data_IF_719336447159
#
_entry.id   IF_719336447159
#
_cell.length_a   1.000
_cell.length_b   1.000
_cell.length_c   1.000
_cell.angle_alpha   90.00
_cell.angle_beta   90.00
_cell.angle_gamma   90.00
#
_symmetry.space_group_name_H-M   'P 1'
#
loop_
_entity.id
_entity.type
_entity.pdbx_description
1 polymer ?
#
# COMPACT_ATOMS: atom_id res chain seq x y z
N UNK A 1 -36.38 20.58 3.97
CA UNK A 1 -36.13 19.57 4.31
C UNK A 1 -36.22 18.78 4.24
N UNK A 2 -36.37 17.14 3.40
CA UNK A 2 -36.65 15.86 3.86
C UNK A 2 -36.48 14.96 2.89
N UNK A 3 -36.83 15.24 1.61
CA UNK A 3 -36.52 14.10 0.67
C UNK A 3 -35.19 13.56 0.50
N UNK A 4 -33.56 14.89 0.45
CA UNK A 4 -32.40 13.96 0.20
C UNK A 4 -32.26 13.55 1.57
N UNK A 5 -32.81 13.55 3.03
CA UNK A 5 -32.24 12.30 3.94
C UNK A 5 -33.43 11.39 3.97
N UNK A 6 -34.92 11.36 3.50
CA UNK A 6 -35.82 9.84 3.46
C UNK A 6 -34.74 9.30 2.54
N UNK A 7 -34.29 9.70 1.17
CA UNK A 7 -33.26 9.00 0.19
C UNK A 7 -32.26 8.53 0.87
N UNK A 8 -31.79 9.21 1.33
CA UNK A 8 -30.15 8.91 1.74
C UNK A 8 -30.72 7.85 3.11
N UNK A 9 -31.73 7.76 3.97
CA UNK A 9 -32.02 6.85 5.15
C UNK A 9 -32.54 5.73 4.01
N UNK A 10 -33.25 5.49 3.39
CA UNK A 10 -33.50 4.57 2.61
C UNK A 10 -32.41 3.83 1.89
N UNK A 11 -31.80 4.15 1.41
CA UNK A 11 -30.46 4.11 0.49
C UNK A 11 -29.49 3.09 1.83
N UNK A 12 -29.26 3.77 2.85
CA UNK A 12 -28.76 3.22 4.11
C UNK A 12 -29.04 1.90 4.61
N UNK A 13 -30.48 1.96 4.55
CA UNK A 13 -31.34 0.26 4.69
C UNK A 13 -30.88 -0.48 4.36
N UNK A 14 -31.09 -0.13 2.72
CA UNK A 14 -30.31 -1.40 2.10
C UNK A 14 -28.89 -1.79 1.64
N UNK A 15 -28.16 -0.99 2.07
CA UNK A 15 -26.93 -0.67 2.00
C UNK A 15 -26.24 -2.39 3.38
N UNK A 16 -27.16 -1.73 4.77
CA UNK A 16 -26.81 -2.48 5.51
C UNK A 16 -27.65 -4.32 5.54
N UNK A 17 -28.71 -4.05 4.73
CA UNK A 17 -29.64 -5.40 4.17
C UNK A 17 -28.37 -6.02 3.49
N UNK A 18 -28.20 -6.22 2.49
CA UNK A 18 -27.05 -7.05 1.87
C UNK A 18 -25.84 -7.09 2.73
N UNK A 19 -25.03 -7.96 3.56
CA UNK A 19 -23.95 -8.74 4.00
C UNK A 19 -22.81 -8.07 3.43
N UNK A 20 -22.76 -9.15 2.30
CA UNK A 20 -21.87 -9.21 1.12
C UNK A 20 -21.64 -7.41 0.86
N UNK A 21 -22.19 -6.86 0.58
CA UNK A 21 -22.23 -5.20 0.29
C UNK A 21 -21.04 -4.33 1.13
N UNK A 22 -21.63 -4.35 2.19
CA UNK A 22 -20.88 -3.55 3.72
C UNK A 22 -19.39 -4.40 4.18
N UNK A 23 -19.77 -5.71 4.64
CA UNK A 23 -18.38 -6.07 5.18
C UNK A 23 -17.21 -6.26 4.62
N UNK A 24 -16.60 -6.24 3.47
CA UNK A 24 -15.79 -6.41 2.59
C UNK A 24 -14.77 -5.12 3.16
N UNK A 25 -15.92 -3.40 2.70
CA UNK A 25 -15.06 -2.45 2.82
C UNK A 25 -14.76 -2.25 4.58
N UNK A 26 -15.88 -2.56 4.97
CA UNK A 26 -15.48 -2.46 6.57
C UNK A 26 -14.75 -2.82 6.86
N UNK A 27 -14.44 -4.12 6.79
CA UNK A 27 -13.38 -5.92 7.04
C UNK A 27 -11.68 -4.54 6.72
N UNK A 28 -11.83 -3.96 5.17
CA UNK A 28 -10.81 -3.50 4.83
C UNK A 28 -10.12 -2.04 5.65
N UNK A 29 -11.38 -1.09 5.97
CA UNK A 29 -10.94 -0.02 6.96
C UNK A 29 -10.33 -0.40 8.13
N UNK A 30 -11.24 -1.89 9.00
CA UNK A 30 -10.99 -1.67 10.04
C UNK A 30 -9.67 -2.44 10.23
N UNK A 31 -9.02 -2.82 9.27
CA UNK A 31 -7.64 -3.23 9.11
C UNK A 31 -6.70 -2.36 9.15
N UNK A 32 -7.26 -1.37 8.07
CA UNK A 32 -5.98 -0.43 7.71
C UNK A 32 -6.24 0.64 9.42
N UNK A 33 -7.08 0.95 10.11
CA UNK A 33 -7.31 1.33 11.06
C UNK A 33 -6.54 0.80 12.21
N UNK A 34 -6.75 -0.59 12.81
CA UNK A 34 -5.86 -1.14 13.28
C UNK A 34 -4.51 -1.44 13.16
N UNK A 35 -3.87 -1.45 12.09
CA UNK A 35 -2.25 -1.37 11.89
C UNK A 35 -1.95 -0.12 11.86
N UNK A 36 -2.93 0.82 11.33
CA UNK A 36 -2.21 2.19 11.58
C UNK A 36 -2.07 2.70 12.94
N UNK A 37 -3.38 2.34 13.56
CA UNK A 37 -2.97 2.70 15.51
C UNK A 37 -2.15 2.07 15.93
N UNK A 38 -1.41 0.63 15.42
CA UNK A 38 -0.35 -0.01 15.93
C UNK A 38 0.79 0.72 15.33
N UNK A 39 1.22 0.78 14.62
CA UNK A 39 2.10 1.90 14.32
C UNK A 39 2.37 3.18 15.01
N UNK A 40 1.53 4.12 15.22
CA UNK A 40 1.21 5.31 15.83
C UNK A 40 1.65 5.52 16.91
N UNK A 41 0.70 4.08 17.63
CA UNK A 41 1.23 4.09 18.99
C UNK A 41 2.82 3.49 19.42
N UNK A 42 3.49 2.78 18.08
CA UNK A 42 4.65 2.64 18.54
C UNK A 42 5.56 3.11 18.03
N UNK A 43 5.13 4.44 17.27
CA UNK A 43 5.99 5.59 17.37
C UNK A 43 5.98 6.38 18.15
N UNK A 44 4.83 6.70 18.63
CA UNK A 44 4.69 8.03 19.78
C UNK A 44 5.61 7.15 21.30
N UNK A 45 5.41 5.99 21.23
CA UNK A 45 6.68 5.20 22.28
C UNK A 45 7.87 5.86 22.01
N UNK A 46 8.69 5.67 20.61
CA UNK A 46 10.22 6.18 20.74
C UNK A 46 9.85 7.77 20.82
N UNK A 47 9.29 8.37 20.53
CA UNK A 47 9.21 10.08 20.80
C UNK A 47 9.12 10.28 22.67
N UNK A 48 8.49 9.03 22.99
CA UNK A 48 8.10 10.06 24.56
C UNK A 48 9.13 9.05 25.81
N UNK A 49 10.44 8.59 24.97
CA UNK A 49 11.41 8.21 25.66
C UNK A 49 12.20 9.27 26.20
N UNK A 50 12.26 9.09 27.55
CA UNK A 50 13.07 9.91 28.20
C UNK A 50 14.94 10.54 28.22
N UNK A 51 15.43 11.09 27.83
CA UNK A 51 17.17 10.88 27.86
C UNK A 51 18.33 9.88 28.97
N UNK A 52 17.13 9.90 30.01
CA UNK A 52 17.71 8.97 30.93
C UNK A 52 17.92 7.71 30.68
N UNK A 53 16.93 7.19 29.47
CA UNK A 53 16.79 5.72 29.48
C UNK A 53 17.46 5.56 27.94
N UNK A 54 17.71 6.19 27.21
CA UNK A 54 18.26 5.97 26.29
C UNK A 54 19.54 7.02 25.43
N UNK A 55 19.91 7.77 26.68
CA UNK A 55 21.25 8.57 26.83
C UNK A 55 21.20 9.14 24.90
N UNK A 56 22.41 9.26 24.75
CA UNK A 56 22.79 9.97 23.70
C UNK A 56 22.25 8.99 21.90
N UNK A 57 21.54 7.83 22.38
CA UNK A 57 20.68 7.30 20.99
C UNK A 57 19.66 7.43 20.92
N UNK A 58 18.87 8.08 21.84
CA UNK A 58 17.35 8.54 21.42
C UNK A 58 17.41 9.21 20.67
N UNK A 59 17.88 10.10 19.76
CA UNK A 59 17.68 10.64 18.70
C UNK A 59 17.58 9.16 17.32
N UNK A 60 18.83 8.49 17.52
CA UNK A 60 18.59 7.35 16.38
C UNK A 60 17.26 6.11 16.62
N UNK A 61 16.63 6.64 18.06
CA UNK A 61 15.37 5.44 17.79
C UNK A 61 14.25 6.32 17.39
N UNK A 62 14.69 7.62 17.22
CA UNK A 62 13.38 8.56 16.48
C UNK A 62 13.43 8.26 15.31
N UNK A 63 14.98 8.48 14.94
CA UNK A 63 14.93 8.23 13.15
C UNK A 63 14.19 7.21 12.49
N UNK A 64 14.74 5.83 13.34
CA UNK A 64 14.14 4.44 12.93
C UNK A 64 13.06 4.52 12.94
N UNK A 65 12.31 5.08 13.75
CA UNK A 65 11.24 5.21 14.54
C UNK A 65 9.83 5.72 13.20
N UNK A 66 10.92 6.98 12.92
CA UNK A 66 9.52 7.95 11.75
C UNK A 66 10.38 7.21 10.47
N UNK A 67 11.03 6.74 10.07
CA UNK A 67 11.55 6.19 9.06
C UNK A 67 10.46 4.79 9.08
N UNK A 68 10.20 4.20 10.15
CA UNK A 68 9.38 2.78 10.13
C UNK A 68 8.30 3.48 9.62
N UNK A 69 7.24 4.49 9.99
CA UNK A 69 6.30 5.30 9.97
C UNK A 69 6.34 5.94 8.38
N UNK A 70 6.94 6.20 7.44
CA UNK A 70 7.49 6.87 6.53
C UNK A 70 7.29 5.66 5.70
N UNK A 71 7.79 4.65 5.65
CA UNK A 71 7.71 3.66 4.75
C UNK A 71 6.01 2.75 4.88
N UNK A 72 5.63 3.05 6.22
CA UNK A 72 4.02 2.32 5.90
C UNK A 72 3.27 3.20 5.33
N UNK A 73 3.65 4.21 5.41
CA UNK A 73 2.44 5.56 4.89
C UNK A 73 2.24 4.91 3.65
N UNK A 74 3.21 4.63 2.54
CA UNK A 74 2.46 4.01 1.09
C UNK A 74 1.33 2.50 1.18
N UNK A 75 1.89 1.85 1.64
CA UNK A 75 0.96 0.38 2.01
C UNK A 75 -0.32 0.67 2.30
N UNK A 76 -0.44 1.58 3.69
CA UNK A 76 -1.93 2.42 4.31
C UNK A 76 -2.31 2.49 3.24
N UNK A 77 -2.09 3.78 2.36
CA UNK A 77 -2.80 4.51 1.32
C UNK A 77 -3.24 3.63 0.34
N UNK A 78 -2.61 2.45 -0.25
CA UNK A 78 -2.72 1.33 -1.13
C UNK A 78 -3.96 0.46 -0.65
N UNK A 79 -4.15 0.21 0.30
CA UNK A 79 -5.22 -0.46 1.02
C UNK A 79 -6.19 0.19 0.93
N UNK A 80 -6.18 1.19 1.22
CA UNK A 80 -7.36 2.30 1.82
C UNK A 80 -8.16 2.71 0.46
N UNK A 81 -7.28 2.79 -0.78
CA UNK A 81 -7.39 3.32 -2.27
C UNK A 81 -7.95 1.73 -2.66
N UNK A 82 -7.42 0.70 -2.22
CA UNK A 82 -8.27 -0.64 -2.58
C UNK A 82 -9.05 -0.56 -2.32
N UNK A 83 -10.29 -0.41 -0.79
CA UNK A 83 -10.96 -0.38 -0.25
C UNK A 83 -11.90 0.10 -0.85
N UNK A 84 -11.61 1.55 -0.92
CA UNK A 84 -12.84 2.51 -1.98
C UNK A 84 -13.10 2.10 -3.33
N UNK A 85 -12.17 1.56 -3.71
CA UNK A 85 -12.73 1.09 -5.42
C UNK A 85 -13.55 -0.17 -4.90
N UNK A 86 -13.06 -0.97 -4.39
CA UNK A 86 -14.30 -1.97 -3.89
C UNK A 86 -15.57 -1.53 -4.06
N UNK A 87 -15.73 -0.60 -3.03
CA UNK A 87 -16.81 0.06 -2.57
C UNK A 87 -17.30 1.26 -3.76
N UNK A 88 -16.65 1.42 -4.17
CA UNK A 88 -16.71 2.44 -5.85
C UNK A 88 -17.80 1.49 -6.86
N UNK A 89 -17.22 0.07 -7.02
CA UNK A 89 -18.04 -0.84 -7.62
C UNK A 89 -19.24 -1.15 -7.38
N UNK A 90 -19.35 -1.43 -6.27
CA UNK A 90 -21.13 -2.00 -5.78
C UNK A 90 -21.76 -1.04 -5.76
N UNK A 91 -21.61 0.21 -5.94
CA UNK A 91 -21.89 1.40 -5.44
C UNK A 91 -22.65 2.02 -7.49
N UNK A 92 -21.33 1.94 -8.24
CA UNK A 92 -22.03 2.36 -9.49
C UNK A 92 -23.11 1.83 -10.15
N UNK A 93 -23.22 0.54 -10.16
CA UNK A 93 -24.89 0.04 -10.58
C UNK A 93 -25.74 0.09 -10.19
N UNK A 94 -25.97 0.72 -8.54
CA UNK A 94 -26.89 1.29 -8.26
C UNK A 94 -27.42 2.86 -8.07
N UNK A 95 -26.28 3.70 -8.11
CA UNK A 95 -26.36 5.36 -8.89
C UNK A 95 -26.27 4.94 -10.21
N UNK A 96 -26.25 4.71 -11.27
CA UNK A 96 -26.39 4.28 -12.88
C UNK A 96 -28.23 4.31 -13.06
N UNK A 97 -28.99 2.93 -12.39
CA UNK A 97 -30.10 3.12 -12.12
C UNK A 97 -30.36 4.19 -11.64
N UNK A 98 -30.45 4.69 -10.39
CA UNK A 98 -30.87 6.50 -9.98
C UNK A 98 -30.48 7.29 -10.68
N UNK A 99 -29.41 7.73 -11.81
CA UNK A 99 -28.93 8.56 -12.76
C UNK A 99 -30.13 8.43 -14.17
N UNK A 100 -30.21 7.15 -14.52
CA UNK A 100 -31.41 6.82 -15.41
C UNK A 100 -32.69 7.02 -15.19
N UNK A 101 -32.76 7.15 -13.85
CA UNK A 101 -34.36 7.45 -13.30
C UNK A 101 -34.48 9.03 -12.91
N UNK A 102 -33.72 9.73 -13.05
CA UNK A 102 -33.30 11.18 -13.35
C UNK A 102 -32.62 11.65 -12.12
N UNK A 103 -31.92 10.89 -11.11
CA UNK A 103 -31.40 11.62 -9.52
C UNK A 103 -30.06 12.51 -10.37
N UNK A 104 -30.04 13.84 -9.42
CA UNK A 104 -28.77 15.08 -9.85
C UNK A 104 -27.50 14.59 -9.46
N UNK A 105 -26.44 15.38 -9.70
CA UNK A 105 -25.23 14.59 -9.89
C UNK A 105 -24.75 15.17 -8.25
N UNK A 106 -25.65 16.30 -7.60
CA UNK A 106 -25.88 16.69 -6.59
C UNK A 106 -26.08 15.45 -5.33
N UNK A 107 -27.37 14.89 -5.43
CA UNK A 107 -27.89 13.98 -5.07
C UNK A 107 -27.54 12.57 -4.79
N UNK A 108 -26.09 12.03 -6.26
CA UNK A 108 -25.63 11.74 -6.25
C UNK A 108 -24.05 11.33 -5.28
N UNK A 109 -23.29 12.69 -5.64
CA UNK A 109 -22.30 12.88 -4.62
C UNK A 109 -22.84 12.76 -3.30
N UNK A 110 -23.93 13.41 -2.68
CA UNK A 110 -23.95 13.56 -1.47
C UNK A 110 -24.27 11.96 -0.76
N UNK A 111 -25.03 10.69 -1.46
CA UNK A 111 -25.52 9.45 -1.25
C UNK A 111 -23.85 8.99 -1.14
N UNK A 112 -23.03 9.58 -2.24
CA UNK A 112 -21.37 8.78 -2.32
C UNK A 112 -21.10 8.88 -0.86
N UNK A 113 -21.01 10.19 -0.22
CA UNK A 113 -20.19 10.76 0.60
C UNK A 113 -20.50 10.29 2.26
N UNK A 114 -22.09 10.20 2.45
CA UNK A 114 -22.32 9.64 3.44
C UNK A 114 -22.44 7.83 3.26
N UNK A 115 -22.27 7.24 2.12
CA UNK A 115 -21.91 5.91 2.37
C UNK A 115 -20.71 6.03 2.25
N UNK A 116 -19.61 6.59 1.76
CA UNK A 116 -18.41 6.29 2.22
C UNK A 116 -17.86 6.83 3.72
N UNK A 117 -18.53 7.62 4.07
CA UNK A 117 -18.13 8.58 5.64
C UNK A 117 -18.96 7.12 6.59
N UNK A 118 -19.97 6.85 6.53
CA UNK A 118 -20.47 5.52 7.48
C UNK A 118 -19.70 4.19 7.09
N UNK A 119 -19.54 3.79 6.42
CA UNK A 119 -18.15 2.30 6.06
C UNK A 119 -17.06 2.41 6.50
N UNK A 120 -16.41 3.85 6.34
CA UNK A 120 -15.43 4.47 6.39
C UNK A 120 -15.37 4.80 8.65
N UNK A 121 -15.86 4.88 8.94
CA UNK A 121 -16.72 5.37 10.21
C UNK A 121 -16.46 3.74 11.04
N UNK A 122 -17.42 3.53 10.22
CA UNK A 122 -17.83 1.94 11.18
C UNK A 122 -16.65 0.91 11.24
N UNK A 123 -16.01 0.54 10.03
CA UNK A 123 -14.68 0.30 9.78
C UNK A 123 -13.29 0.53 10.36
N UNK A 124 -13.51 1.66 10.85
CA UNK A 124 -12.65 2.37 11.67
C UNK A 124 -12.66 2.60 13.64
N UNK A 125 -13.45 2.33 13.47
CA UNK A 125 -14.37 1.96 14.86
C UNK A 125 -13.91 0.62 15.68
N UNK A 126 -14.50 -0.32 14.06
CA UNK A 126 -14.15 -1.61 14.43
C UNK A 126 -12.57 -1.59 14.46
N UNK A 127 -11.77 -1.53 13.80
CA UNK A 127 -10.43 -1.15 14.07
C UNK A 127 -10.06 -1.30 15.13
N UNK A 128 -10.36 0.20 15.43
CA UNK A 128 -9.62 0.39 17.33
C UNK A 128 -9.67 -1.12 17.97
N UNK A 129 -11.05 -1.80 17.84
CA UNK A 129 -11.35 -3.26 18.60
C UNK A 129 -9.86 -4.00 18.08
N UNK A 130 -9.56 -4.21 16.85
CA UNK A 130 -8.40 -4.78 16.09
C UNK A 130 -7.07 -4.21 17.03
N UNK A 131 -7.20 -3.38 16.95
CA UNK A 131 -5.81 -2.26 17.25
C UNK A 131 -5.60 -2.29 19.27
N UNK A 132 -6.90 -2.31 20.01
CA UNK A 132 -6.93 -3.19 21.05
C UNK A 132 -6.67 -4.88 21.46
N UNK A 133 -6.47 -5.22 20.39
CA UNK A 133 -6.30 -6.79 20.58
C UNK A 133 -4.60 -6.95 19.92
N UNK A 134 -4.57 -6.43 18.99
CA UNK A 134 -3.13 -6.22 18.89
C UNK A 134 -2.13 -5.56 20.15
N UNK A 135 -3.07 -4.53 20.80
CA UNK A 135 -1.97 -4.02 21.63
C UNK A 135 -1.22 -5.17 23.04
N UNK A 136 -1.47 -5.90 23.25
CA UNK A 136 -1.27 -7.25 24.22
C UNK A 136 0.06 -7.32 23.60
N UNK A 137 -0.40 -8.03 21.91
CA UNK A 137 0.93 -8.46 21.49
C UNK A 137 2.29 -7.88 21.37
N UNK A 138 1.51 -6.40 20.90
CA UNK A 138 3.09 -5.33 20.46
C UNK A 138 3.39 -5.05 21.88
N UNK A 139 2.75 -5.32 23.02
CA UNK A 139 3.17 -4.61 24.36
C UNK A 139 4.20 -5.92 25.14
N UNK A 140 4.37 -7.39 24.75
CA UNK A 140 4.86 -8.50 24.36
C UNK A 140 6.65 -8.19 24.13
N UNK A 141 6.66 -7.21 23.19
CA UNK A 141 7.76 -6.69 22.42
C UNK A 141 8.75 -5.64 23.33
N UNK A 142 9.86 -6.40 23.07
CA UNK A 142 11.49 -5.97 23.61
C UNK A 142 11.78 -4.29 23.00
N UNK A 143 11.65 -3.62 23.73
CA UNK A 143 12.40 -2.53 23.28
C UNK A 143 13.38 -1.68 24.85
N UNK A 144 14.35 -1.55 24.11
CA UNK A 144 14.81 -0.43 25.29
C UNK A 144 15.45 -1.31 26.62
N UNK A 145 15.76 -2.63 26.79
CA UNK A 145 15.70 -3.53 27.60
C UNK A 145 14.54 -4.10 28.04
N UNK A 146 13.47 -3.71 28.10
CA UNK A 146 11.92 -4.00 28.71
C UNK A 146 11.29 -4.32 27.58
N UNK A 147 10.22 -4.74 28.32
CA UNK A 147 8.89 -4.92 27.14
C UNK A 147 7.91 -3.44 27.05
N UNK A 148 7.51 -3.11 26.29
CA UNK A 148 7.07 -1.54 26.12
C UNK A 148 5.82 -1.64 27.06
N UNK A 149 5.12 -2.74 26.77
CA UNK A 149 3.97 -2.79 28.07
C UNK A 149 3.05 -2.22 27.22
N UNK A 150 1.28 -2.30 27.73
CA UNK A 150 0.13 -1.81 27.03
C UNK A 150 0.19 -0.50 26.67
N UNK A 151 0.82 0.37 27.82
CA UNK A 151 0.66 1.64 28.14
C UNK A 151 1.35 2.69 27.30
N UNK A 152 2.51 2.03 27.09
CA UNK A 152 3.86 2.31 25.97
C UNK A 152 3.18 2.07 24.52
N UNK A 153 2.40 1.32 24.21
CA UNK A 153 1.54 1.58 22.60
C UNK A 153 0.67 2.12 22.57
N UNK A 154 -0.27 2.76 23.62
CA UNK A 154 -1.25 3.81 24.02
C UNK A 154 -1.28 4.74 23.12
N UNK A 155 -1.97 5.09 22.12
CA UNK A 155 -1.71 6.47 21.35
C UNK A 155 -2.27 7.23 21.75
N UNK A 156 -3.41 7.18 22.40
CA UNK A 156 -3.99 8.21 23.93
C UNK A 156 -5.10 8.82 22.78
N UNK A 157 -6.05 9.31 23.30
CA UNK A 157 -7.53 9.76 22.64
C UNK A 157 -7.25 10.62 22.05
N UNK A 158 -6.47 11.73 21.95
CA UNK A 158 -6.44 12.59 20.87
C UNK A 158 -5.58 11.99 19.54
N UNK A 159 -4.72 11.51 19.63
CA UNK A 159 -3.90 11.02 18.61
C UNK A 159 -4.81 9.41 17.76
N UNK A 160 -5.37 8.93 18.44
CA UNK A 160 -6.57 8.14 18.25
C UNK A 160 -7.50 8.89 17.41
N UNK A 161 -8.26 9.93 17.84
CA UNK A 161 -9.33 10.52 17.05
C UNK A 161 -8.49 11.38 15.85
N UNK A 162 -7.35 11.45 16.02
CA UNK A 162 -6.44 12.17 14.89
C UNK A 162 -6.37 11.32 13.74
N UNK A 163 -5.96 9.58 14.08
CA UNK A 163 -5.48 8.40 13.46
C UNK A 163 -7.06 8.32 12.35
N UNK A 164 -8.14 7.86 12.82
CA UNK A 164 -9.36 7.70 12.72
C UNK A 164 -10.36 9.15 11.66
N UNK A 165 -9.67 10.37 11.91
CA UNK A 165 -10.29 11.30 11.20
C UNK A 165 -9.33 10.95 9.80
N UNK A 166 -8.15 10.90 9.76
CA UNK A 166 -7.17 10.86 8.41
C UNK A 166 -8.02 9.60 7.91
N UNK A 167 -8.15 8.39 7.93
CA UNK A 167 -8.78 7.18 7.78
C UNK A 167 -9.94 7.59 7.21
N UNK A 168 -10.86 7.88 7.41
CA UNK A 168 -12.57 8.85 7.45
C UNK A 168 -11.90 9.80 6.22
N UNK A 169 -11.03 10.33 6.54
CA UNK A 169 -11.15 11.44 5.53
C UNK A 169 -10.48 11.06 4.15
N UNK A 170 -9.61 10.11 3.93
CA UNK A 170 -8.94 9.59 2.94
C UNK A 170 -10.03 8.61 2.11
N UNK A 171 -10.88 7.55 3.04
CA UNK A 171 -11.71 6.78 2.76
C UNK A 171 -12.75 7.74 1.54
N UNK A 172 -13.10 8.81 2.28
CA UNK A 172 -13.88 9.98 1.37
C UNK A 172 -13.50 10.53 0.57
N UNK A 173 -12.46 11.00 0.11
CA UNK A 173 -11.73 11.75 -0.73
C UNK A 173 -11.41 10.53 -1.82
N UNK A 174 -11.14 8.95 -1.58
CA UNK A 174 -10.97 8.26 -2.64
C UNK A 174 -12.32 7.99 -3.29
N UNK A 175 -13.44 7.83 -2.48
CA UNK A 175 -14.71 7.45 -2.95
C UNK A 175 -15.40 9.16 -3.67
N UNK A 176 -14.91 9.80 -3.73
CA UNK A 176 -15.17 11.39 -4.39
C UNK A 176 -14.68 11.18 -5.85
N UNK A 177 -13.21 10.35 -5.59
CA UNK A 177 -12.44 10.52 -7.15
C UNK A 177 -12.81 9.70 -8.06
N UNK A 178 -13.28 7.89 -6.98
CA UNK A 178 -14.04 7.65 -8.04
C UNK A 178 -15.60 7.57 -8.78
N UNK A 179 -16.04 9.00 -8.01
CA UNK A 179 -17.83 9.56 -8.85
C UNK A 179 -17.55 10.17 -10.45
N UNK A 180 -16.01 10.79 -10.29
CA UNK A 180 -14.99 11.44 -11.84
C UNK A 180 -15.98 10.57 -12.97
N UNK A 181 -15.83 9.18 -13.14
CA UNK A 181 -16.07 8.01 -13.87
C UNK A 181 -17.63 8.28 -14.05
N UNK A 182 -18.24 8.48 -13.65
CA UNK A 182 -19.98 8.52 -13.55
C UNK A 182 -20.75 9.68 -13.92
N UNK A 183 -20.26 10.64 -13.36
CA UNK A 183 -20.21 12.24 -13.76
C UNK A 183 -19.89 12.54 -15.18
N UNK A 184 -19.02 12.17 -15.92
CA UNK A 184 -18.74 12.16 -17.06
C UNK A 184 -19.69 12.33 -18.33
N UNK A 185 -20.65 11.07 -18.30
CA UNK A 185 -21.53 11.02 -19.82
C UNK A 185 -22.27 9.68 -19.34
N UNK A 186 -23.85 9.79 -19.00
CA UNK A 186 -24.48 8.72 -19.27
C UNK A 186 -24.27 7.50 -20.56
N UNK A 187 -23.53 8.16 -21.27
CA UNK A 187 -23.14 7.74 -23.14
C UNK A 187 -21.95 7.03 -22.79
N UNK A 188 -20.74 6.71 -22.04
CA UNK A 188 -19.58 6.55 -21.80
C UNK A 188 -19.76 5.23 -21.98
N UNK A 189 -21.10 4.46 -21.85
CA UNK A 189 -20.90 3.26 -21.96
C UNK A 189 -20.37 2.59 -23.76
N UNK A 190 -20.29 3.76 -24.56
CA UNK A 190 -19.60 3.48 -26.13
C UNK A 190 -18.44 3.94 -26.96
N UNK A 191 -17.92 4.77 -26.19
CA UNK A 191 -16.05 5.53 -26.20
C UNK A 191 -15.87 5.05 -24.65
N UNK A 192 -14.83 4.06 -25.45
CA UNK A 192 -14.11 3.84 -24.04
C UNK A 192 -13.00 5.01 -23.55
N UNK A 193 -13.42 5.39 -22.35
CA UNK A 193 -12.62 6.86 -21.94
C UNK A 193 -11.24 6.14 -22.29
N UNK A 194 -10.23 7.12 -22.88
CA UNK A 194 -9.17 7.27 -22.76
C UNK A 194 -8.08 6.96 -21.68
N UNK A 195 -7.78 6.17 -20.99
CA UNK A 195 -6.30 6.49 -19.90
C UNK A 195 -6.02 7.61 -19.77
N UNK A 196 -6.29 7.97 -18.33
CA UNK A 196 -5.18 9.27 -17.88
C UNK A 196 -4.01 9.69 -18.51
N UNK A 197 -3.78 10.60 -19.29
CA UNK A 197 -2.23 10.39 -20.05
C UNK A 197 -1.52 10.76 -19.31
N UNK A 198 -0.09 10.18 -18.69
CA UNK A 198 0.53 10.09 -17.43
C UNK A 198 1.68 10.96 -18.52
N UNK A 199 1.84 12.39 -18.06
CA UNK A 199 2.85 13.47 -17.93
C UNK A 199 4.02 13.01 -17.68
N UNK A 200 4.80 13.32 -18.68
CA UNK A 200 6.89 12.98 -18.54
C UNK A 200 7.41 14.37 -17.20
N UNK A 201 6.24 15.09 -17.14
CA UNK A 201 6.38 16.22 -15.88
C UNK A 201 6.53 15.63 -14.51
N UNK A 202 6.02 14.21 -14.44
CA UNK A 202 5.90 13.68 -13.06
C UNK A 202 7.18 12.79 -12.85
N UNK A 203 7.90 12.32 -14.17
CA UNK A 203 9.22 11.98 -13.87
C UNK A 203 10.19 12.82 -13.70
N UNK A 204 10.33 14.21 -14.20
CA UNK A 204 11.03 15.14 -14.20
C UNK A 204 10.67 15.97 -12.01
N UNK A 205 9.42 15.86 -11.95
CA UNK A 205 9.01 16.05 -10.21
C UNK A 205 10.04 15.19 -9.75
N UNK A 206 9.48 13.70 -9.91
CA UNK A 206 10.11 12.77 -8.99
C UNK A 206 11.86 12.67 -9.17
N UNK A 207 12.80 13.40 -10.18
CA UNK A 207 13.99 13.03 -10.31
C UNK A 207 14.51 14.65 -10.06
N UNK A 208 13.98 15.76 -9.97
CA UNK A 208 14.21 16.73 -9.21
C UNK A 208 14.14 16.49 -7.68
N UNK A 209 13.23 16.11 -7.21
CA UNK A 209 12.97 15.91 -5.66
C UNK A 209 13.98 14.86 -5.03
N UNK A 210 14.06 14.29 -6.17
CA UNK A 210 15.65 12.82 -5.60
C UNK A 210 17.00 13.66 -5.94
N UNK A 211 16.99 14.45 -6.58
CA UNK A 211 18.26 15.39 -6.86
C UNK A 211 18.50 16.73 -5.93
N UNK A 212 17.28 16.95 -5.85
CA UNK A 212 17.34 18.34 -4.48
C UNK A 212 17.36 17.53 -3.00
N UNK A 213 16.70 16.85 -2.86
CA UNK A 213 17.17 16.24 -1.56
C UNK A 213 18.53 15.69 -1.35
N UNK A 214 19.02 15.40 -2.31
CA UNK A 214 20.42 14.40 -2.57
C UNK A 214 21.50 15.78 -2.09
N UNK A 215 21.00 16.70 -2.69
CA UNK A 215 21.88 17.70 -2.60
C UNK A 215 22.17 19.10 -1.43
N UNK A 216 20.46 19.00 -1.61
CA UNK A 216 20.27 19.47 0.36
C UNK A 216 21.13 18.98 1.17
N UNK A 217 20.99 17.52 1.19
CA UNK A 217 21.55 16.59 2.22
C UNK A 217 23.01 17.02 2.10
N UNK A 218 24.15 16.95 1.55
CA UNK A 218 25.36 17.56 1.39
C UNK A 218 25.80 18.80 1.53
N UNK A 219 24.26 19.45 1.19
CA UNK A 219 24.45 20.94 1.53
C UNK A 219 24.74 21.76 3.27
N UNK A 220 23.82 21.27 3.72
CA UNK A 220 23.62 21.60 5.15
C UNK A 220 24.71 20.53 5.88
N UNK A 221 25.35 20.81 6.60
CA UNK A 221 26.01 20.53 7.70
C UNK A 221 25.20 20.01 8.17
N UNK A 222 25.30 18.85 9.56
CA UNK A 222 24.33 18.46 10.01
C UNK A 222 24.38 19.50 11.51
N UNK A 223 23.83 20.37 11.63
CA UNK A 223 24.15 20.97 13.17
C UNK A 223 22.65 20.85 14.47
N UNK A 224 21.57 19.71 13.31
CA UNK A 224 21.21 19.45 14.60
C UNK A 224 20.19 17.82 14.43
N UNK A 225 19.83 17.12 15.29
CA UNK A 225 18.96 16.20 15.33
C UNK A 225 18.00 15.93 14.41
N UNK A 226 17.19 17.22 14.87
CA UNK A 226 16.21 17.10 13.83
C UNK A 226 16.06 17.31 12.29
N UNK A 227 17.41 17.99 12.10
CA UNK A 227 17.64 17.78 10.70
C UNK A 227 17.94 16.41 9.87
N UNK A 228 18.94 15.73 10.84
CA UNK A 228 18.89 14.92 10.50
C UNK A 228 17.74 13.93 10.19
N UNK A 229 16.92 13.46 10.91
CA UNK A 229 15.33 12.73 10.69
C UNK A 229 14.81 13.51 9.12
N UNK A 230 14.85 14.57 9.36
CA UNK A 230 13.75 15.33 8.17
C UNK A 230 14.96 15.03 6.96
N UNK A 231 16.17 15.19 6.84
CA UNK A 231 16.82 14.05 5.71
C UNK A 231 16.97 12.74 5.39
N UNK A 232 16.88 12.10 6.10
CA UNK A 232 17.10 10.69 6.28
C UNK A 232 15.24 10.13 5.65
N UNK A 233 14.49 10.70 6.53
CA UNK A 233 12.62 10.57 5.81
C UNK A 233 12.67 11.30 4.59
N UNK A 234 13.03 12.16 4.08
CA UNK A 234 12.86 12.41 2.69
C UNK A 234 13.22 11.74 1.73
N UNK A 235 15.19 11.17 2.03
CA UNK A 235 15.72 10.25 0.72
C UNK A 235 15.10 9.24 1.06
N UNK A 236 14.44 8.62 2.05
CA UNK A 236 13.40 7.17 1.46
C UNK A 236 11.96 7.86 1.18
N UNK A 237 11.59 8.69 1.31
CA UNK A 237 9.96 8.87 1.03
C UNK A 237 10.24 9.45 0.08
N UNK A 238 10.96 9.99 -0.84
CA UNK A 238 10.75 10.87 -2.04
C UNK A 238 10.81 9.75 -3.24
N UNK A 239 11.86 8.96 -2.85
CA UNK A 239 12.13 7.71 -3.85
C UNK A 239 10.67 6.54 -3.67
N UNK A 240 10.43 6.74 -2.67
CA UNK A 240 9.35 5.79 -2.53
C UNK A 240 7.77 6.38 -3.42
N UNK A 241 7.66 7.73 -2.95
CA UNK A 241 6.49 7.94 -3.75
C UNK A 241 7.10 8.51 -5.51
N UNK A 242 7.99 8.72 -6.19
CA UNK A 242 8.34 8.50 -7.24
C UNK A 242 7.63 7.07 -8.01
N UNK A 243 8.12 5.74 -7.10
CA UNK A 243 7.96 4.59 -7.47
C UNK A 243 6.14 4.03 -8.10
N UNK A 244 5.51 5.16 -6.95
CA UNK A 244 4.14 5.12 -7.42
C UNK A 244 3.79 6.08 -8.84
N UNK A 245 4.31 6.97 -9.17
CA UNK A 245 4.23 7.91 -10.39
C UNK A 245 4.83 7.07 -11.50
N UNK A 246 5.63 6.43 -11.42
CA UNK A 246 7.01 6.09 -12.37
C UNK A 246 6.13 4.67 -12.80
N UNK A 247 5.81 3.55 -12.24
CA UNK A 247 5.28 2.50 -12.02
C UNK A 247 4.44 2.85 -13.34
N UNK A 248 3.26 2.77 -12.97
CA UNK A 248 2.57 2.99 -14.73
C UNK A 248 3.05 3.48 -15.65
N UNK A 249 4.13 4.46 -16.12
CA UNK A 249 4.49 4.66 -17.75
C UNK A 249 5.50 3.60 -17.92
N UNK A 250 6.14 2.61 -16.54
CA UNK A 250 7.24 1.83 -16.68
C UNK A 250 6.40 0.63 -18.03
N UNK A 251 5.49 0.40 -17.08
CA UNK A 251 4.94 -0.57 -17.26
C UNK A 251 4.20 -0.70 -18.55
N UNK A 252 3.98 0.64 -19.01
CA UNK A 252 3.31 1.31 -20.52
C UNK A 252 4.12 0.70 -21.59
N UNK A 253 5.61 1.33 -21.46
CA UNK A 253 6.46 1.22 -21.85
C UNK A 253 6.94 -0.13 -22.26
N UNK A 254 7.56 -1.05 -21.13
CA UNK A 254 7.98 -2.40 -21.20
C UNK A 254 6.87 -3.13 -22.42
N UNK A 255 5.67 -2.99 -21.62
CA UNK A 255 4.78 -3.55 -22.16
C UNK A 255 4.55 -3.54 -23.78
N UNK A 256 4.34 -2.40 -24.17
CA UNK A 256 4.63 -1.82 -25.57
C UNK A 256 5.33 -2.72 -26.29
N UNK A 257 6.62 -2.45 -25.54
CA UNK A 257 7.87 -3.44 -26.55
C UNK A 257 7.39 -4.74 -26.33
N UNK A 258 7.05 -5.19 -25.11
CA UNK A 258 6.91 -6.79 -25.46
C UNK A 258 5.76 -7.05 -26.26
N UNK A 259 4.52 -6.11 -26.73
CA UNK A 259 3.40 -6.12 -27.63
C UNK A 259 4.36 -6.47 -29.26
N UNK A 260 4.86 -5.75 -29.42
CA UNK A 260 5.70 -5.63 -30.70
C UNK A 260 6.01 -7.14 -30.95
N UNK A 261 6.91 -7.69 -29.66
CA UNK A 261 7.16 -8.63 -29.78
C UNK A 261 6.56 -9.90 -29.60
N UNK A 262 5.44 -10.03 -29.09
CA UNK A 262 4.79 -11.14 -28.64
C UNK A 262 4.47 -11.84 -29.93
N UNK A 263 4.88 -13.02 -30.23
CA UNK A 263 4.37 -14.23 -31.03
C UNK A 263 3.41 -15.42 -30.96
N UNK A 264 2.77 -15.46 -29.49
CA UNK A 264 1.70 -16.37 -29.32
C UNK A 264 0.46 -15.43 -29.28
N UNK A 265 -0.45 -16.08 -29.19
CA UNK A 265 -1.60 -15.43 -29.07
C UNK A 265 -2.39 -14.76 -27.69
N UNK A 266 -1.98 -15.55 -26.40
CA UNK A 266 -1.83 -15.37 -25.25
C UNK A 266 -0.82 -14.35 -24.75
N UNK A 267 0.20 -14.43 -25.41
CA UNK A 267 1.69 -12.87 -24.91
C UNK A 267 0.65 -11.76 -25.67
N UNK A 268 0.03 -11.71 -26.88
CA UNK A 268 -0.53 -10.79 -27.54
C UNK A 268 -1.96 -10.21 -26.86
N UNK A 269 -2.48 -11.00 -26.50
CA UNK A 269 -4.16 -10.77 -26.16
C UNK A 269 -3.59 -10.27 -23.92
N UNK A 270 -2.90 -10.92 -23.00
CA UNK A 270 -1.95 -10.87 -22.17
C UNK A 270 -1.80 -8.90 -22.36
N UNK A 271 -0.80 -8.90 -23.40
CA UNK A 271 -0.22 -7.27 -23.33
C UNK A 271 -1.10 -6.35 -24.02
N UNK A 272 -2.20 -6.52 -24.73
CA UNK A 272 -3.21 -5.46 -24.42
C UNK A 272 -4.05 -5.34 -23.88
N UNK A 273 -4.41 -6.31 -22.83
CA UNK A 273 -5.11 -6.88 -21.77
C UNK A 273 -4.39 -5.83 -20.44
N UNK A 274 -3.22 -5.68 -20.78
CA UNK A 274 -2.46 -4.69 -19.33
C UNK A 274 -2.22 -3.07 -20.13
N UNK A 275 -2.19 -2.78 -21.37
CA UNK A 275 -1.87 -1.90 -21.96
C UNK A 275 -3.27 -1.07 -22.03
N UNK A 276 -4.12 -1.87 -21.64
CA UNK A 276 -5.86 -0.88 -21.80
C UNK A 276 -5.84 -0.20 -20.43
N UNK A 277 -4.77 -0.50 -19.79
CA UNK A 277 -5.20 0.47 -18.43
C UNK A 277 -3.61 0.24 -17.87
N UNK A 278 -2.63 1.03 -17.88
CA UNK A 278 -1.33 0.01 -16.92
C UNK A 278 -1.54 0.95 -15.60
N UNK A 279 -2.08 1.84 -15.27
CA UNK A 279 -2.08 2.20 -14.24
C UNK A 279 -3.02 1.06 -13.28
N UNK A 280 -4.19 0.14 -13.68
CA UNK A 280 -4.50 -1.10 -13.23
C UNK A 280 -3.48 -1.88 -12.73
N UNK A 281 -2.79 -2.15 -13.87
CA UNK A 281 -2.30 -3.07 -13.56
C UNK A 281 -1.17 -2.95 -12.94
N UNK A 282 -0.09 -1.92 -12.55
CA UNK A 282 0.41 -1.11 -11.56
C UNK A 282 -0.02 -1.64 -10.50
N UNK A 283 -1.54 -1.21 -9.93
CA UNK A 283 -2.24 -0.92 -8.59
C UNK A 283 -2.52 -2.51 -8.23
N UNK A 284 -2.35 -3.42 -9.02
CA UNK A 284 -2.53 -4.88 -8.73
C UNK A 284 -1.20 -5.62 -7.48
N UNK A 285 -0.20 -4.84 -8.06
CA UNK A 285 1.35 -5.31 -8.15
C UNK A 285 2.15 -4.34 -6.98
N UNK A 286 1.78 -3.22 -7.24
CA UNK A 286 2.14 -1.92 -6.62
C UNK A 286 2.42 -1.71 -5.25
N UNK A 287 1.50 -2.94 -3.82
CA UNK A 287 1.39 -3.17 -2.99
C UNK A 287 3.16 -3.76 -2.77
N UNK A 288 3.26 -5.09 -3.33
CA UNK A 288 4.45 -5.34 -3.07
C UNK A 288 5.65 -4.90 -3.73
N UNK A 289 5.86 -3.82 -4.51
CA UNK A 289 6.57 -2.93 -4.63
C UNK A 289 7.20 -2.02 -3.35
N UNK A 290 5.96 -1.51 -2.96
CA UNK A 290 6.43 -0.87 -1.72
C UNK A 290 7.25 -2.18 -0.73
N UNK A 291 6.59 -3.17 -0.31
CA UNK A 291 7.17 -3.90 0.50
C UNK A 291 8.63 -4.57 0.21
N UNK A 292 8.82 -4.54 -1.14
CA UNK A 292 10.14 -5.08 -1.60
C UNK A 292 11.12 -3.67 -1.30
N UNK A 293 10.95 -2.53 -1.45
CA UNK A 293 11.40 -1.47 -1.00
C UNK A 293 11.61 -1.31 0.42
N UNK A 294 10.81 -1.78 1.15
CA UNK A 294 10.75 -1.78 2.82
C UNK A 294 11.69 -2.92 2.78
N UNK A 295 11.20 -3.81 2.33
CA UNK A 295 12.52 -5.22 2.71
C UNK A 295 13.52 -4.90 2.14
N UNK A 296 14.79 -4.07 1.04
CA UNK A 296 15.84 -3.89 0.82
C UNK A 296 16.38 -2.47 1.93
N UNK A 297 15.13 -1.68 2.57
CA UNK A 297 15.49 -0.87 3.36
C UNK A 297 15.72 -1.63 4.39
N UNK A 298 14.99 -1.97 4.87
CA UNK A 298 15.23 -3.56 6.03
C UNK A 298 16.59 -4.46 6.35
N UNK A 299 16.73 -4.80 4.90
CA UNK A 299 17.43 -6.03 4.55
C UNK A 299 18.97 -5.17 5.43
N UNK A 300 19.40 -4.25 4.59
CA UNK A 300 20.49 -3.22 4.75
C UNK A 300 20.27 -2.66 6.43
N UNK A 301 19.18 -2.48 7.17
CA UNK A 301 18.96 -1.84 8.57
C UNK A 301 19.57 -3.08 9.52
N UNK A 302 18.92 -4.56 8.82
CA UNK A 302 19.58 -5.59 9.82
C UNK A 302 20.90 -6.01 9.60
N UNK A 303 21.39 -5.70 8.29
CA UNK A 303 23.22 -5.83 8.15
C UNK A 303 23.91 -5.34 9.29
N UNK A 304 23.18 -3.72 8.88
CA UNK A 304 23.93 -2.76 10.04
C UNK A 304 24.21 -3.14 11.41
N UNK A 305 23.14 -3.48 12.07
CA UNK A 305 22.61 -4.45 13.07
C UNK A 305 23.84 -5.20 13.43
N UNK A 306 23.92 -6.21 12.53
CA UNK A 306 24.85 -7.63 12.93
C UNK A 306 25.87 -6.81 12.33
N UNK A 307 26.59 -6.04 11.68
CA UNK A 307 27.89 -6.23 11.73
C UNK A 307 28.53 -5.00 12.84
N UNK A 308 27.30 -4.17 13.65
CA UNK A 308 27.61 -3.70 14.91
C UNK A 308 28.08 -4.70 15.81
N UNK A 309 27.10 -5.52 15.88
CA UNK A 309 27.61 -6.83 16.93
C UNK A 309 28.58 -7.68 16.99
N UNK A 310 28.91 -8.40 15.56
CA UNK A 310 30.16 -9.16 15.26
C UNK A 310 31.27 -8.42 15.05
N UNK A 311 31.57 -6.98 15.73
CA UNK A 311 33.00 -6.15 15.38
C UNK A 311 33.81 -6.34 16.78
N UNK A 312 35.17 -6.69 16.51
CA UNK A 312 36.05 -6.68 17.94
C UNK A 312 35.66 -5.03 18.90
N UNK A 313 35.11 -4.84 18.87
CA UNK A 313 34.13 -3.54 19.55
C UNK A 313 33.00 -3.90 20.52
N UNK A 314 32.61 -4.84 20.85
CA UNK A 314 31.23 -5.73 20.92
C UNK A 314 31.85 -5.92 22.90
N UNK A 315 33.35 -6.20 23.26
CA UNK A 315 33.86 -6.43 24.37
C UNK A 315 34.05 -4.92 24.70
N UNK A 316 33.38 -3.91 25.17
CA UNK A 316 33.23 -2.67 25.38
C UNK A 316 32.21 -2.00 25.16
N UNK A 317 30.93 -2.17 24.59
CA UNK A 317 29.95 -1.65 23.89
C UNK A 317 29.12 -1.37 24.74
N UNK A 318 27.92 -0.10 25.38
CA UNK A 318 27.61 0.50 26.41
C UNK A 318 26.36 -0.25 26.08
N UNK A 319 25.80 -0.66 27.49
CA UNK A 319 24.40 -1.47 27.49
C UNK A 319 23.18 -0.92 26.25
N UNK A 320 23.36 0.33 26.52
CA UNK A 320 22.61 1.14 25.61
C UNK A 320 22.70 0.81 24.25
N UNK A 321 23.32 0.73 23.50
CA UNK A 321 23.86 0.20 22.14
C UNK A 321 23.61 -0.98 21.94
N UNK A 322 23.87 -1.53 22.97
CA UNK A 322 23.46 -3.69 22.39
C UNK A 322 22.18 -3.26 22.35
N UNK A 323 21.14 -2.70 23.54
CA UNK A 323 19.78 -2.95 23.40
C UNK A 323 19.50 -1.73 21.59
N UNK A 324 20.23 -0.81 21.56
CA UNK A 324 19.92 -0.33 20.25
C UNK A 324 19.81 -1.40 18.76
N UNK A 325 21.11 -1.94 18.94
CA UNK A 325 21.70 -3.13 17.66
C UNK A 325 20.40 -4.23 17.92
N UNK A 326 19.80 -4.55 18.99
CA UNK A 326 18.63 -5.78 19.15
C UNK A 326 17.31 -4.93 18.75
N UNK A 327 16.95 -4.10 18.82
CA UNK A 327 15.94 -2.63 19.23
C UNK A 327 15.89 -3.09 17.57
N UNK A 328 16.68 -2.63 16.72
CA UNK A 328 16.92 -2.58 15.19
C UNK A 328 16.09 -3.72 14.28
N UNK A 329 17.09 -4.51 15.32
CA UNK A 329 16.38 -6.31 14.55
C UNK A 329 14.88 -6.52 14.68
N UNK A 330 14.05 -6.11 15.79
CA UNK A 330 13.27 -6.33 16.03
C UNK A 330 12.04 -5.19 15.19
N UNK A 331 12.50 -4.24 15.73
CA UNK A 331 12.10 -2.94 14.48
C UNK A 331 11.61 -3.45 13.09
N UNK A 332 12.86 -3.75 12.62
CA UNK A 332 13.04 -4.00 10.86
C UNK A 332 12.01 -4.89 10.29
N UNK A 333 12.17 -6.17 11.90
CA UNK A 333 11.59 -7.30 11.09
C UNK A 333 9.61 -6.90 11.14
N UNK A 334 9.54 -6.09 12.56
CA UNK A 334 8.07 -5.89 12.66
C UNK A 334 7.62 -5.05 11.60
N UNK A 335 8.19 -3.95 10.93
CA UNK A 335 8.00 -3.27 9.97
C UNK A 335 7.73 -3.97 8.89
N UNK A 336 8.53 -4.83 8.39
CA UNK A 336 8.45 -6.03 7.11
C UNK A 336 6.73 -6.65 7.60
N UNK A 337 6.66 -7.30 8.54
CA UNK A 337 5.80 -7.92 8.86
C UNK A 337 4.46 -7.09 8.90
N UNK A 338 3.91 -6.01 9.14
CA UNK A 338 3.26 -5.03 9.05
C UNK A 338 2.84 -4.96 7.08
N UNK A 339 4.20 -4.42 6.59
CA UNK A 339 4.09 -4.18 5.33
C UNK A 339 3.22 -5.06 4.38
N UNK A 340 4.31 -6.51 4.49
CA UNK A 340 3.52 -7.77 4.38
C UNK A 340 2.03 -7.96 4.09
N UNK A 341 1.31 -7.73 5.75
CA UNK A 341 0.21 -7.66 6.03
C UNK A 341 -0.92 -6.83 5.16
N UNK A 342 -0.21 -5.87 5.03
CA UNK A 342 -1.22 -4.79 4.19
C UNK A 342 -0.97 -4.84 3.24
N UNK A 343 0.11 -5.31 2.08
CA UNK A 343 0.39 -5.91 0.85
C UNK A 343 -0.57 -6.77 0.18
N UNK A 344 -0.43 -8.36 1.42
CA UNK A 344 -1.61 -9.06 1.13
C UNK A 344 -2.83 -8.72 1.38
N UNK A 345 -3.16 -7.65 1.85
CA UNK A 345 -5.06 -7.87 1.88
C UNK A 345 -4.96 -6.65 0.60
N UNK A 346 -4.09 -5.80 0.74
CA UNK A 346 -3.99 -4.78 -1.07
C UNK A 346 -4.53 -5.90 -1.87
N UNK A 347 -3.65 -7.32 -2.30
CA UNK A 347 -3.48 -8.11 -3.30
C UNK A 347 -4.57 -8.52 -3.68
N UNK A 348 -5.75 -9.08 -1.80
CA UNK A 348 -6.39 -10.17 -2.21
C UNK A 348 -7.44 -9.12 -2.92
N UNK A 349 -7.54 -7.92 -2.36
CA UNK A 349 -8.54 -7.05 -2.29
C UNK A 349 -8.67 -6.76 -3.79
N UNK A 350 -7.44 -6.03 -4.54
CA UNK A 350 -7.74 -5.65 -6.02
C UNK A 350 -7.24 -6.76 -6.82
N UNK A 351 -7.19 -8.37 -6.77
CA UNK A 351 -7.62 -9.44 -7.69
C UNK A 351 -8.47 -9.38 -7.62
N UNK A 352 -9.37 -9.64 -6.01
CA UNK A 352 -10.85 -10.14 -6.45
C UNK A 352 -11.85 -9.08 -7.50
N UNK A 353 -11.43 -7.86 -6.76
CA UNK A 353 -12.27 -6.29 -7.67
C UNK A 353 -11.83 -6.41 -9.11
N UNK A 354 -10.98 -7.13 -9.58
CA UNK A 354 -10.63 -7.48 -11.01
C UNK A 354 -11.02 -8.21 -11.63
N UNK A 355 -10.92 -9.74 -11.16
CA UNK A 355 -11.97 -10.86 -12.17
C UNK A 355 -13.30 -10.14 -12.05
N UNK A 356 -13.71 -9.98 -11.04
CA UNK A 356 -15.64 -9.43 -11.17
C UNK A 356 -15.11 -8.15 -12.21
N UNK A 357 -14.24 -6.93 -12.37
CA UNK A 357 -14.46 -5.83 -13.56
C UNK A 357 -14.48 -6.39 -14.76
N UNK A 358 -13.39 -7.43 -14.91
CA UNK A 358 -13.40 -8.23 -16.21
C UNK A 358 -14.56 -9.37 -16.40
N UNK A 359 -15.11 -9.58 -16.03
CA UNK A 359 -16.32 -10.59 -16.25
C UNK A 359 -16.72 -10.64 -17.50
N UNK A 360 -17.64 -9.68 -17.86
CA UNK A 360 -18.10 -9.45 -18.92
C UNK A 360 -16.89 -9.90 -20.51
N UNK A 361 -15.71 -9.21 -19.91
CA UNK A 361 -14.63 -9.80 -21.44
C UNK A 361 -14.50 -10.77 -21.26
N UNK A 362 -14.04 -11.63 -20.17
CA UNK A 362 -13.49 -13.54 -19.67
C UNK A 362 -15.20 -14.17 -20.69
N UNK A 363 -16.11 -13.46 -19.71
CA UNK A 363 -17.76 -14.36 -20.67
C UNK A 363 -17.74 -14.29 -21.76
N UNK A 364 -17.11 -12.81 -22.65
CA UNK A 364 -17.18 -13.01 -24.37
C UNK A 364 -15.85 -13.83 -24.80
N UNK A 365 -14.80 -14.01 -24.47
CA UNK A 365 -13.70 -14.78 -24.76
C UNK A 365 -13.92 -16.07 -24.57
N UNK A 366 -14.53 -16.47 -23.71
CA UNK A 366 -15.21 -17.82 -23.67
C UNK A 366 -16.58 -18.37 -25.05
N UNK A 367 -17.37 -17.24 -24.71
CA UNK A 367 -17.88 -17.39 -25.99
C UNK A 367 -17.31 -17.56 -27.54
N UNK A 368 -16.41 -16.77 -27.72
CA UNK A 368 -15.28 -16.72 -29.02
C UNK A 368 -14.76 -18.35 -28.78
N UNK A 369 -14.47 -19.10 -28.24
CA UNK A 369 -14.24 -20.26 -27.99
C UNK A 369 -12.87 -21.00 -27.40
N UNK A 370 -12.63 -19.68 -26.43
CA UNK A 370 -11.30 -19.86 -25.79
C UNK A 370 -11.37 -20.60 -24.22
N UNK A 371 -10.50 -21.57 -24.29
CA UNK A 371 -10.88 -22.50 -23.15
C UNK A 371 -10.21 -22.16 -22.13
N UNK A 372 -10.61 -22.74 -20.47
CA UNK A 372 -10.34 -22.51 -19.45
C UNK A 372 -8.86 -21.94 -18.69
N UNK A 373 -8.09 -23.06 -19.47
CA UNK A 373 -6.59 -23.00 -19.52
C UNK A 373 -6.03 -22.17 -20.46
N UNK A 374 -6.50 -21.34 -21.72
CA UNK A 374 -5.85 -20.41 -22.27
C UNK A 374 -6.27 -18.98 -21.28
N UNK A 375 -7.57 -18.88 -20.64
CA UNK A 375 -7.91 -18.03 -19.91
C UNK A 375 -6.90 -17.89 -18.83
N UNK A 376 -6.66 -18.68 -18.28
CA UNK A 376 -5.92 -19.19 -16.96
C UNK A 376 -4.60 -18.39 -17.36
N UNK A 377 -3.88 -19.01 -18.18
CA UNK A 377 -2.65 -18.86 -19.30
C UNK A 377 -2.87 -16.97 -19.34
N UNK A 378 -3.13 -16.61 -19.97
CA UNK A 378 -3.15 -15.33 -20.18
C UNK A 378 -3.38 -14.35 -19.02
N UNK A 379 -4.40 -14.97 -17.91
CA UNK A 379 -4.37 -14.17 -16.63
C UNK A 379 -2.95 -13.99 -15.85
N UNK A 380 -2.37 -15.16 -16.05
CA UNK A 380 -0.90 -15.25 -15.33
C UNK A 380 0.04 -14.36 -15.89
N UNK A 381 -0.18 -14.23 -17.41
CA UNK A 381 0.93 -13.49 -18.22
C UNK A 381 0.65 -12.34 -18.42
N UNK A 382 -0.33 -11.69 -17.64
CA UNK A 382 -0.82 -10.38 -17.96
C UNK A 382 -0.60 -9.84 -16.54
N UNK A 383 -0.44 -10.74 -15.33
CA UNK A 383 -0.31 -10.18 -13.52
C UNK A 383 1.62 -10.34 -13.73
N UNK A 384 1.85 -11.53 -14.29
CA UNK A 384 3.60 -12.25 -13.97
C UNK A 384 3.87 -11.09 -14.68
N UNK A 385 3.67 -10.61 -16.10
CA UNK A 385 4.48 -9.95 -16.76
C UNK A 385 5.16 -8.59 -16.12
N UNK A 386 3.70 -7.72 -16.32
CA UNK A 386 4.01 -6.45 -15.12
C UNK A 386 5.06 -6.55 -13.71
N UNK A 387 4.74 -7.68 -13.12
CA UNK A 387 5.34 -7.97 -11.59
C UNK A 387 6.86 -7.94 -11.81
N UNK A 388 7.41 -8.64 -12.79
CA UNK A 388 9.00 -8.30 -12.81
C UNK A 388 9.58 -7.43 -13.22
N UNK A 389 8.91 -6.67 -14.29
CA UNK A 389 9.14 -5.35 -14.27
C UNK A 389 9.54 -4.50 -13.01
N UNK A 390 8.44 -4.11 -11.82
CA UNK A 390 8.10 -3.95 -10.92
C UNK A 390 9.01 -4.22 -10.18
N UNK A 391 9.18 -5.32 -9.72
CA UNK A 391 10.27 -5.69 -8.80
C UNK A 391 11.68 -5.21 -9.38
N UNK A 392 12.20 -5.80 -10.65
CA UNK A 392 13.69 -5.47 -10.73
C UNK A 392 13.44 -3.89 -10.90
N UNK A 393 12.73 -2.97 -10.79
CA UNK A 393 12.73 -1.43 -11.32
C UNK A 393 12.68 -1.25 -9.60
N UNK A 394 11.99 -1.85 -9.22
CA UNK A 394 11.91 -1.01 -7.18
C UNK A 394 12.93 -1.42 -6.23
N UNK A 395 13.60 -2.92 -6.86
CA UNK A 395 14.79 -3.49 -6.57
C UNK A 395 15.89 -2.59 -6.55
N UNK A 396 16.54 -2.02 -7.72
CA UNK A 396 17.61 -0.60 -8.08
C UNK A 396 17.13 -0.08 -7.94
N UNK A 397 15.57 0.65 -7.26
CA UNK A 397 15.12 2.02 -6.79
C UNK A 397 15.94 2.20 -5.36
N UNK A 398 15.66 0.65 -4.78
CA UNK A 398 16.00 0.70 -3.63
C UNK A 398 16.96 0.48 -3.14
N UNK A 399 18.10 0.04 -3.86
CA UNK A 399 19.47 -0.02 -3.44
C UNK A 399 20.11 1.14 -3.85
N UNK A 400 19.68 1.51 -4.87
CA UNK A 400 19.90 3.20 -5.29
C UNK A 400 20.11 3.98 -4.11
N UNK A 401 18.67 4.06 -3.45
CA UNK A 401 18.31 5.10 -2.40
C UNK A 401 19.32 4.33 -0.89
N UNK A 402 19.74 3.20 -1.38
CA UNK A 402 20.38 2.98 0.13
C UNK A 402 21.67 2.98 0.20
N UNK A 403 22.28 2.94 -1.09
CA UNK A 403 23.73 2.72 -1.19
C UNK A 403 24.46 4.26 -0.45
N UNK A 404 24.22 5.23 -1.13
CA UNK A 404 24.41 6.74 -0.45
C UNK A 404 24.35 6.69 0.87
N UNK A 405 23.48 6.38 1.54
CA UNK A 405 22.87 6.28 2.69
C UNK A 405 23.66 5.18 4.00
N UNK A 406 23.97 4.28 3.48
CA UNK A 406 24.24 3.03 4.22
C UNK A 406 25.72 2.30 3.84
N UNK A 407 26.21 3.00 2.81
CA UNK A 407 26.91 2.45 2.25
C UNK A 407 27.22 1.04 1.41
N UNK A 408 27.75 0.68 0.40
CA UNK A 408 28.05 -0.75 -0.34
C UNK A 408 28.15 -1.91 0.69
N UNK A 409 29.02 -1.67 1.68
CA UNK A 409 29.06 -2.82 2.56
C UNK A 409 28.51 -3.48 3.00
N UNK A 410 27.26 -2.57 3.81
CA UNK A 410 25.66 -3.08 4.29
C UNK A 410 24.61 -3.37 3.43
N UNK A 411 24.63 -2.83 2.45
CA UNK A 411 23.79 -3.24 1.13
C UNK A 411 23.92 -4.48 0.48
N UNK A 412 25.12 -5.03 0.40
CA UNK A 412 25.65 -6.11 -0.16
C UNK A 412 25.92 -7.27 0.96
N UNK A 413 25.95 -7.21 1.94
CA UNK A 413 26.07 -7.93 3.02
C UNK A 413 25.35 -9.13 2.79
N UNK A 414 25.57 -10.79 3.06
CA UNK A 414 24.78 -11.38 2.58
C UNK A 414 23.40 -11.73 3.50
N UNK A 415 23.67 -11.09 4.78
CA UNK A 415 22.11 -11.14 5.41
C UNK A 415 21.34 -10.31 4.71
N UNK A 416 21.54 -9.09 4.05
CA UNK A 416 20.98 -7.93 3.86
C UNK A 416 20.35 -8.67 2.25
N UNK A 417 21.26 -9.34 1.42
CA UNK A 417 20.78 -10.33 0.73
C UNK A 417 19.84 -11.08 0.87
N UNK A 418 20.09 -12.00 1.70
CA UNK A 418 19.23 -12.87 1.87
C UNK A 418 17.43 -12.58 2.75
N UNK A 419 17.34 -11.44 2.73
CA UNK A 419 16.45 -10.55 3.38
C UNK A 419 15.78 -10.07 2.07
N UNK A 420 16.55 -9.58 1.61
CA UNK A 420 15.87 -8.90 0.06
C UNK A 420 15.10 -10.20 -0.49
N UNK A 421 16.12 -11.26 -1.12
CA UNK A 421 15.77 -12.47 -1.39
C UNK A 421 14.17 -13.17 -0.54
N UNK A 422 13.89 -13.26 0.67
CA UNK A 422 12.98 -13.33 1.23
C UNK A 422 11.88 -12.85 1.19
N UNK A 423 12.37 -11.30 1.03
CA UNK A 423 10.84 -10.27 0.28
C UNK A 423 10.28 -10.55 -0.74
N UNK A 424 11.20 -10.88 -1.61
CA UNK A 424 10.61 -11.60 -3.30
C UNK A 424 10.12 -12.27 -2.93
N UNK A 425 10.62 -13.43 -2.51
CA UNK A 425 10.00 -14.80 -2.56
C UNK A 425 8.44 -14.66 -2.19
N UNK A 426 8.52 -14.11 -0.82
CA UNK A 426 7.38 -13.58 -0.36
C UNK A 426 6.44 -12.99 -0.81
N UNK A 427 6.90 -11.61 -1.27
CA UNK A 427 6.09 -11.14 -2.44
C UNK A 427 5.43 -12.05 -3.52
N UNK A 428 6.37 -12.45 -4.74
CA UNK A 428 5.72 -13.48 -5.54
C UNK A 428 4.73 -14.43 -5.20
N UNK A 429 4.62 -15.15 -3.97
CA UNK A 429 3.81 -16.14 -3.54
C UNK A 429 2.78 -15.76 -2.98
N UNK A 430 2.99 -13.80 -2.31
CA UNK A 430 1.33 -13.34 -2.15
C UNK A 430 0.48 -13.24 -3.23
N UNK A 431 1.16 -12.78 -4.90
CA UNK A 431 0.28 -12.56 -5.75
C UNK A 431 -0.05 -14.11 -6.60
N UNK A 432 0.83 -15.28 -6.14
CA UNK A 432 0.55 -16.74 -6.59
C UNK A 432 -1.00 -16.66 -5.72
N UNK A 433 -0.59 -16.72 -4.14
CA UNK A 433 -2.13 -17.20 -4.16
C UNK A 433 -3.26 -15.84 -4.25
N UNK A 434 -2.74 -14.28 -4.45
CA UNK A 434 -4.15 -13.93 -4.72
C UNK A 434 -4.49 -13.75 -6.13
N UNK A 435 -3.77 -14.96 -7.24
CA UNK A 435 -4.03 -15.55 -8.34
C UNK A 435 -4.71 -16.85 -8.28
N UNK A 436 -4.63 -17.37 -7.37
CA UNK A 436 -5.52 -18.72 -6.99
C UNK A 436 -6.76 -18.51 -6.40
N UNK A 437 -6.96 -18.00 -5.40
CA UNK A 437 -7.90 -17.41 -4.63
C UNK A 437 -9.01 -16.62 -5.18
N UNK A 438 -8.48 -16.10 -6.31
CA UNK A 438 -9.45 -15.77 -7.43
C UNK A 438 -9.55 -16.30 -8.59
N UNK A 439 -9.37 -17.76 -8.50
CA UNK A 439 -9.63 -18.39 -9.53
C UNK A 439 -11.61 -19.18 -9.21
N UNK A 440 -11.70 -19.32 -8.03
CA UNK A 440 -12.89 -19.57 -7.62
C UNK A 440 -14.18 -18.92 -7.96
N UNK A 441 -13.77 -17.83 -7.80
CA UNK A 441 -14.76 -16.30 -8.49
C UNK A 441 -14.66 -16.30 -9.89
N UNK A 442 -13.66 -16.32 -10.55
CA UNK A 442 -13.77 -16.62 -12.22
C UNK A 442 -14.46 -17.70 -12.23
N UNK A 443 -14.47 -18.95 -11.84
CA UNK A 443 -15.45 -20.24 -11.88
C UNK A 443 -16.83 -19.69 -11.80
N UNK A 444 -17.14 -19.03 -10.76
CA UNK A 444 -18.67 -18.76 -10.70
C UNK A 444 -19.29 -17.45 -11.64
N UNK A 445 -18.28 -16.85 -12.08
CA UNK A 445 -18.31 -15.60 -13.01
C UNK A 445 -18.47 -16.21 -14.70
N UNK A 446 -17.80 -17.63 -14.92
CA UNK A 446 -17.84 -17.95 -16.31
C UNK A 446 -19.12 -18.99 -16.66
N UNK A 447 -19.47 -19.31 -14.93
CA UNK A 447 -20.25 -20.31 -15.39
C UNK A 447 -21.83 -20.13 -15.84
N UNK A 448 -21.66 -18.49 -15.51
CA UNK A 448 -22.83 -18.11 -16.17
C UNK A 448 -22.62 -16.88 -17.54
#
# INVERSE_FOLDING_TARGET
MNATVTVTRLFLSRLFADRQAWLLPVAAFAVVSALSLSVAGGVRFFFTLDQQTVGTMGGFYMVLAALAAVLLVMPVISLAGAAAKLLARRRDERLSSLRLIGASSGLLRTLTIVEASVLATVGSLTGVIGYGMLMPLAGMLRFVGGPIGMAGIWLGLPGLLAVLTVIVVVGVSASIGGLRRVEITPLGVRTRQRPARLHWLRIVAAVVLLIAGQLFANALGAGSMMLLIVMVLVAFAVPMVALHFIGPWLIKIVTSWRLRRATTAEALVAARAVLESPQQAWSQIGGIALTTYIGVVGGAGMSLASIASSGEGSAGMDPIEMNLVADLHTGVLLTMVIAFLLAACSVAITQTAQVLDRASLYQGLRRIGMSSDQLKSCRRRAVFGPLWIVLIFTLIAAVATALPLLGIAVVVAPLSMLVVAVCLALGITLIQVGLLSSTSTLRVVTAN
#
